data_IF_766666334953
#
_entry.id   IF_766666334953
#
_cell.length_a   1.000
_cell.length_b   1.000
_cell.length_c   1.000
_cell.angle_alpha   90.00
_cell.angle_beta   90.00
_cell.angle_gamma   90.00
#
_symmetry.space_group_name_H-M   'P 1'
#
loop_
_entity.id
_entity.type
_entity.pdbx_description
1 polymer ?
#
# COMPACT_ATOMS: atom_id res chain seq x y z
N UNK A 1 12.84 -15.29 -3.50
CA UNK A 1 11.51 -15.80 -2.86
C UNK A 1 10.97 -14.65 -1.98
N UNK A 2 9.98 -13.93 -1.95
CA UNK A 2 9.30 -12.95 -1.37
C UNK A 2 8.50 -13.28 -0.17
N UNK A 3 9.12 -12.91 1.56
CA UNK A 3 8.27 -13.47 2.32
C UNK A 3 7.16 -12.23 2.63
N UNK A 4 6.43 -11.28 1.38
CA UNK A 4 5.36 -10.36 2.20
C UNK A 4 4.27 -11.50 1.44
N UNK A 5 3.41 -11.37 2.67
CA UNK A 5 2.38 -11.78 2.71
C UNK A 5 1.08 -10.64 2.22
N UNK A 6 0.77 -10.65 1.22
CA UNK A 6 -0.37 -9.29 -0.20
C UNK A 6 -1.43 -9.53 1.43
N UNK A 7 -1.83 -8.43 1.56
CA UNK A 7 -3.87 -8.64 2.40
C UNK A 7 -4.05 -7.73 1.64
N UNK A 8 -3.72 -6.54 0.54
CA UNK A 8 -4.72 -5.74 -0.23
C UNK A 8 -3.56 -4.84 -1.23
N UNK A 9 -4.08 -4.26 -2.60
CA UNK A 9 -3.65 -3.86 -3.44
C UNK A 9 -4.66 -2.73 -4.32
N UNK A 10 -3.75 -1.81 -4.16
CA UNK A 10 -4.06 -0.29 -4.92
C UNK A 10 -3.10 -0.01 -5.65
N UNK A 11 -3.91 0.45 -6.97
CA UNK A 11 -3.58 0.74 -8.36
C UNK A 11 -3.23 2.64 -8.43
N UNK A 12 -2.49 2.96 -8.79
CA UNK A 12 -2.20 4.51 -8.50
C UNK A 12 -1.90 5.13 -9.99
N UNK A 13 -2.07 5.91 -10.42
CA UNK A 13 -1.66 6.68 -12.25
C UNK A 13 -0.31 7.14 -11.58
N UNK A 14 0.83 6.31 -12.42
CA UNK A 14 1.86 6.98 -12.37
C UNK A 14 2.02 8.92 -12.61
N UNK A 15 2.86 9.40 -11.49
CA UNK A 15 3.60 10.51 -12.09
C UNK A 15 4.45 11.18 -13.14
N UNK A 16 5.20 10.12 -13.36
CA UNK A 16 6.37 10.04 -14.24
C UNK A 16 6.07 9.73 -15.48
N UNK A 17 5.06 8.78 -15.45
CA UNK A 17 5.05 7.79 -16.93
C UNK A 17 3.78 8.13 -17.06
N UNK A 18 3.49 8.79 -18.50
CA UNK A 18 1.76 9.03 -18.97
C UNK A 18 1.25 7.31 -19.25
N UNK A 19 0.49 6.88 -19.29
CA UNK A 19 -0.91 5.76 -19.14
C UNK A 19 -0.13 4.90 -18.97
N UNK A 20 0.64 4.93 -17.59
CA UNK A 20 1.11 3.68 -16.60
C UNK A 20 0.46 4.05 -15.38
N UNK A 21 0.83 3.01 -14.83
CA UNK A 21 0.66 2.75 -13.26
C UNK A 21 1.54 2.15 -12.15
N UNK A 22 1.30 2.46 -10.87
CA UNK A 22 2.07 2.12 -10.20
C UNK A 22 1.17 0.87 -9.08
N UNK A 23 2.02 -0.12 -8.06
CA UNK A 23 1.15 -0.35 -7.56
C UNK A 23 1.61 -0.56 -6.25
N UNK A 24 0.65 -0.52 -5.17
CA UNK A 24 1.25 -0.95 -3.84
C UNK A 24 0.40 -1.87 -3.45
N UNK A 25 1.08 -2.43 -2.13
CA UNK A 25 0.80 -3.71 -1.59
C UNK A 25 0.70 -4.12 -0.25
N UNK A 26 -0.56 -3.89 0.52
CA UNK A 26 -0.38 -3.75 1.78
C UNK A 26 0.31 -5.44 2.42
N UNK A 27 0.37 -5.34 3.42
CA UNK A 27 0.88 -7.02 4.22
C UNK A 27 -0.26 -7.25 5.27
N UNK A 28 -0.46 -8.44 5.57
CA UNK A 28 -1.44 -9.12 6.09
C UNK A 28 -0.76 -9.22 7.37
N UNK A 29 0.57 -9.46 7.12
CA UNK A 29 1.85 -9.75 8.52
C UNK A 29 2.35 -8.68 8.76
N UNK A 30 3.05 -7.93 7.77
CA UNK A 30 4.34 -7.27 8.36
C UNK A 30 3.97 -5.75 8.27
N UNK A 31 4.77 -4.49 8.64
CA UNK A 31 4.78 -2.82 8.68
C UNK A 31 4.64 -2.48 7.79
N UNK A 32 5.28 -3.38 6.65
CA UNK A 32 5.85 -2.31 4.97
C UNK A 32 5.15 -2.51 4.08
N UNK A 33 4.98 -1.41 3.49
CA UNK A 33 4.32 -1.72 1.85
C UNK A 33 5.03 -1.98 0.87
N UNK A 34 4.59 -2.93 -0.09
CA UNK A 34 5.14 -3.01 -1.21
C UNK A 34 4.97 -1.75 -2.43
N UNK A 35 5.93 -1.35 -2.71
CA UNK A 35 5.85 -0.42 -4.00
C UNK A 35 6.54 -1.08 -5.34
N UNK A 36 5.58 -1.51 -6.62
CA UNK A 36 6.67 -1.19 -7.88
C UNK A 36 5.88 -0.38 -8.71
N UNK A 37 6.67 0.07 -9.23
CA UNK A 37 6.69 1.37 -10.82
C UNK A 37 6.92 -0.16 -11.91
N UNK A 38 5.56 -0.06 -12.30
CA UNK A 38 5.33 -0.93 -13.42
C UNK A 38 5.47 -0.50 -15.00
N UNK A 39 6.06 0.67 -14.86
CA UNK A 39 6.86 0.91 -16.52
C UNK A 39 8.05 0.41 -16.58
N UNK A 40 9.00 0.24 -15.31
CA UNK A 40 10.48 -0.46 -15.34
C UNK A 40 10.57 -1.53 -14.67
N UNK A 41 9.59 -1.86 -13.66
CA UNK A 41 9.18 -3.32 -12.71
C UNK A 41 10.23 -2.62 -11.44
N UNK A 42 10.24 -1.76 -11.10
CA UNK A 42 11.29 -1.37 -9.73
C UNK A 42 10.51 -1.50 -8.48
N UNK A 43 11.14 -2.43 -7.49
CA UNK A 43 10.48 -2.30 -6.41
C UNK A 43 10.85 -2.11 -5.38
N UNK A 44 10.67 -1.40 -4.30
CA UNK A 44 10.68 -0.81 -2.94
C UNK A 44 9.95 -1.25 -1.90
N UNK A 45 10.33 -1.52 -0.51
CA UNK A 45 9.50 -1.46 0.15
C UNK A 45 9.34 -0.40 1.09
N UNK A 46 8.21 0.20 1.35
CA UNK A 46 7.65 1.77 2.25
C UNK A 46 7.49 1.13 3.31
N UNK A 47 8.68 1.83 4.15
CA UNK A 47 9.04 1.41 5.62
C UNK A 47 7.91 2.32 6.84
N UNK A 48 7.97 1.38 7.95
CA UNK A 48 7.93 2.64 8.84
C UNK A 48 6.29 2.72 9.29
N UNK A 49 5.56 1.91 8.39
CA UNK A 49 4.31 1.71 9.36
C UNK A 49 3.76 0.65 10.65
N UNK A 50 3.06 0.81 10.87
CA UNK A 50 2.60 0.16 12.30
C UNK A 50 2.12 -1.24 11.96
N UNK A 51 2.13 -1.82 13.32
CA UNK A 51 1.38 -3.53 12.80
C UNK A 51 0.15 -3.45 12.70
N UNK A 52 -0.69 -4.61 11.35
CA UNK A 52 -1.66 -4.48 10.74
C UNK A 52 -2.35 -5.26 11.86
N UNK A 53 -3.81 -5.29 11.99
CA UNK A 53 -5.01 -5.93 13.16
C UNK A 53 -4.50 -6.92 12.24
N UNK A 54 -4.55 -8.18 13.63
CA UNK A 54 -4.52 -9.71 13.45
C UNK A 54 -6.21 -9.92 12.39
N UNK A 55 -6.30 -11.22 11.64
CA UNK A 55 -7.33 -11.23 10.78
C UNK A 55 -7.95 -11.74 11.32
N UNK A 56 -7.80 -12.21 12.79
CA UNK A 56 -9.07 -12.52 13.50
C UNK A 56 -9.49 -11.03 14.20
N UNK A 57 -9.07 -10.71 14.39
CA UNK A 57 -9.51 -9.08 14.96
C UNK A 57 -10.73 -8.20 13.85
N UNK A 58 -10.07 -8.59 12.63
CA UNK A 58 -11.10 -7.82 11.49
C UNK A 58 -12.25 -8.73 11.12
N UNK A 59 -13.63 -8.67 11.49
CA UNK A 59 -14.39 -9.73 11.03
C UNK A 59 -15.36 -9.16 9.78
N UNK A 60 -14.76 -7.79 9.05
CA UNK A 60 -15.35 -7.37 7.70
C UNK A 60 -14.98 -7.94 6.53
N UNK A 61 -13.88 -8.35 6.00
CA UNK A 61 -13.44 -9.22 4.87
C UNK A 61 -11.96 -9.76 5.15
N UNK A 62 -11.63 -10.77 4.47
CA UNK A 62 -10.98 -11.68 4.01
C UNK A 62 -9.12 -10.13 4.40
N UNK A 63 -9.06 -9.52 4.26
CA UNK A 63 -8.28 -8.14 3.92
C UNK A 63 -8.03 -7.82 5.04
N UNK A 64 -7.09 -8.25 6.04
CA UNK A 64 -7.39 -7.82 7.69
C UNK A 64 -6.28 -5.80 7.57
N UNK A 65 -5.66 -5.91 6.06
CA UNK A 65 -5.37 -4.39 6.09
C UNK A 65 -5.89 -3.70 4.50
N UNK A 66 -6.57 -3.00 4.16
CA UNK A 66 -7.07 -2.71 3.21
C UNK A 66 -6.17 -1.72 2.47
N UNK A 67 -5.79 -1.15 1.35
CA UNK A 67 -5.15 -0.14 0.66
C UNK A 67 -6.10 0.76 -0.25
N UNK A 68 -6.48 1.80 -0.17
CA UNK A 68 -7.05 2.46 -0.99
C UNK A 68 -6.58 3.78 -1.33
N UNK A 69 -6.91 4.23 -2.65
CA UNK A 69 -5.95 5.76 -3.42
C UNK A 69 -7.23 6.46 -3.38
N UNK A 70 -6.83 7.52 -3.37
CA UNK A 70 -7.64 8.87 -3.04
C UNK A 70 -8.65 8.93 -4.89
N UNK A 71 -8.32 7.57 -5.54
CA UNK A 71 -9.14 8.22 -6.72
C UNK A 71 -8.01 8.74 -8.02
N UNK A 72 -9.29 8.65 -9.52
CA UNK A 72 -8.08 9.27 -10.67
C UNK A 72 -6.74 10.11 -10.51
N UNK A 73 -7.58 11.21 -10.28
CA UNK A 73 -6.66 12.59 -9.43
C UNK A 73 -6.31 12.63 -8.16
N UNK A 74 -6.41 11.42 -7.32
CA UNK A 74 -5.90 11.55 -5.36
C UNK A 74 -4.35 11.67 -5.99
N UNK A 75 -3.46 11.88 -5.30
CA UNK A 75 -1.75 11.80 -5.22
C UNK A 75 -1.72 10.82 -3.49
N UNK A 76 -2.70 10.27 -2.87
CA UNK A 76 -2.56 9.92 -1.77
C UNK A 76 -3.48 8.62 -1.76
N UNK A 77 -2.55 7.66 -1.02
CA UNK A 77 -3.19 6.40 -0.17
C UNK A 77 -3.66 6.40 1.08
N UNK A 78 -4.20 5.57 1.57
CA UNK A 78 -4.09 4.95 3.05
C UNK A 78 -4.45 3.66 3.39
N UNK A 79 -3.84 3.78 4.45
CA UNK A 79 -3.68 2.21 5.14
C UNK A 79 -3.95 2.55 6.26
N UNK A 80 -4.57 1.44 7.20
CA UNK A 80 -4.61 1.78 8.22
C UNK A 80 -3.64 0.45 8.55
N UNK A 81 -3.72 0.61 10.40
CA UNK A 81 -3.33 -0.20 11.42
C UNK A 81 -3.53 -0.79 12.39
N UNK A 82 -3.36 -1.39 13.71
CA UNK A 82 -3.93 -1.51 15.23
C UNK A 82 -4.30 -0.24 15.45
N UNK A 83 -3.20 0.90 15.71
CA UNK A 83 -3.84 1.90 16.38
C UNK A 83 -3.75 2.69 15.52
N UNK A 84 -3.80 2.93 14.07
CA UNK A 84 -3.32 4.44 13.40
C UNK A 84 -3.79 4.03 12.07
N UNK A 85 -4.11 5.32 11.25
CA UNK A 85 -4.25 4.79 9.75
C UNK A 85 -3.20 6.17 9.36
N UNK A 86 -2.42 5.42 8.18
CA UNK A 86 -1.18 5.88 7.37
C UNK A 86 -2.02 6.38 6.50
N UNK A 87 -1.44 7.84 5.59
CA UNK A 87 -1.49 8.13 4.65
C UNK A 87 0.20 8.43 4.07
N UNK A 88 -0.38 7.93 2.93
CA UNK A 88 1.57 7.64 1.83
C UNK A 88 0.86 8.62 0.60
N UNK A 89 2.22 9.46 0.39
CA UNK A 89 2.12 10.16 -0.40
C UNK A 89 2.85 9.40 -1.64
N UNK A 90 2.03 8.79 -2.99
CA UNK A 90 1.96 8.40 -3.88
C UNK A 90 3.32 8.83 -4.74
N UNK A 91 3.76 10.34 -4.77
CA UNK A 91 4.51 11.27 -6.16
C UNK A 91 5.94 10.66 -5.13
N UNK A 92 6.05 10.68 -3.42
CA UNK A 92 7.14 10.83 -2.88
C UNK A 92 7.71 9.44 -2.66
N UNK A 93 6.59 8.67 -2.28
CA UNK A 93 6.59 7.43 -2.00
C UNK A 93 7.48 7.22 -0.20
N UNK A 94 6.63 8.36 0.29
CA UNK A 94 6.85 8.65 1.64
C UNK A 94 5.62 8.67 2.80
N UNK A 95 5.86 8.18 3.66
CA UNK A 95 5.16 8.43 4.97
C UNK A 95 4.56 10.02 5.32
N UNK A 96 3.95 10.84 5.13
CA UNK A 96 3.55 12.36 5.84
C UNK A 96 2.78 11.65 7.26
#
# INVERSE_FOLDING_TARGET
HTNLHISDVAFQASFTEAHQYNVFGSSTTQTDVLFVELSSGKVKMVKSLKEPLKPDEWPWNSKNRLIEGSGLFGQYLMTPSKESLFILDGRLNKLN
#
